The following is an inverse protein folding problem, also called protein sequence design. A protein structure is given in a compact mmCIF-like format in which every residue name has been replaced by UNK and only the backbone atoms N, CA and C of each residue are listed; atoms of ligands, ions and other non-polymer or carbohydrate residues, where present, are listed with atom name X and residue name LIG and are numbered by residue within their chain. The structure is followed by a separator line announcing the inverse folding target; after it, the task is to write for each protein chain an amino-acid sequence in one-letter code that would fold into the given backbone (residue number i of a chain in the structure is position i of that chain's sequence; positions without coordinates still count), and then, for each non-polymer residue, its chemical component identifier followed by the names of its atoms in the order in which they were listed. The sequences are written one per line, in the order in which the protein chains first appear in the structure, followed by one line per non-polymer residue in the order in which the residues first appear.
data_IF_293709689561
#
_entry.id   IF_293709689561
#
_cell.length_a   1.000
_cell.length_b   1.000
_cell.length_c   1.000
_cell.angle_alpha   90.00
_cell.angle_beta   90.00
_cell.angle_gamma   90.00
#
_symmetry.space_group_name_H-M   'P 1'
#
loop_
_entity.id
_entity.type
_entity.pdbx_description
1 polymer ?
#
# COMPACT_ATOMS: atom_id res chain seq x y z
N UNK A 1 47.81 31.50 -13.30
CA UNK A 1 47.99 30.16 -12.84
C UNK A 1 47.52 30.20 -11.64
N UNK A 2 47.20 28.78 -11.72
CA UNK A 2 46.10 28.20 -10.05
C UNK A 2 45.02 28.73 -10.47
N UNK A 3 44.19 28.11 -10.93
CA UNK A 3 43.92 26.75 -10.59
C UNK A 3 43.45 26.26 -9.29
N UNK A 4 42.15 27.66 -8.84
CA UNK A 4 41.21 26.93 -7.85
C UNK A 4 39.98 25.40 -8.35
N UNK A 5 40.86 24.52 -7.73
CA UNK A 5 40.19 22.98 -7.75
C UNK A 5 38.74 23.24 -7.01
N UNK A 6 37.32 22.85 -8.27
CA UNK A 6 36.33 22.64 -8.36
C UNK A 6 36.54 20.91 -7.50
N UNK A 7 35.95 21.06 -6.61
CA UNK A 7 35.92 20.07 -5.48
C UNK A 7 34.65 19.60 -5.95
N UNK A 8 34.91 18.67 -6.98
CA UNK A 8 34.32 17.47 -7.34
C UNK A 8 33.94 16.48 -6.79
N UNK A 9 32.53 16.96 -5.55
CA UNK A 9 32.22 16.35 -4.96
C UNK A 9 31.32 14.60 -5.95
N UNK A 10 32.54 14.15 -6.15
CA UNK A 10 32.46 13.01 -6.56
C UNK A 10 31.72 11.81 -5.23
N UNK A 11 30.07 12.43 -5.27
CA UNK A 11 29.56 11.55 -4.86
C UNK A 11 29.32 10.23 -5.78
N UNK A 12 30.19 9.50 -4.43
CA UNK A 12 30.52 8.16 -4.79
C UNK A 12 29.27 7.33 -4.41
N UNK A 13 28.10 7.38 -5.11
CA UNK A 13 27.28 6.72 -5.16
C UNK A 13 27.16 5.57 -5.16
N UNK A 14 27.04 4.69 -3.62
CA UNK A 14 27.58 3.51 -3.36
C UNK A 14 26.61 2.37 -4.45
N UNK A 15 26.95 1.42 -5.10
CA UNK A 15 26.08 0.33 -6.22
C UNK A 15 25.19 -0.11 -5.13
N UNK A 16 25.33 -0.07 -4.03
CA UNK A 16 24.25 -0.89 -2.91
C UNK A 16 22.95 0.18 -2.51
N UNK A 17 22.85 1.71 -2.41
CA UNK A 17 22.51 2.51 -1.99
C UNK A 17 21.40 2.59 -3.30
N UNK A 18 22.04 2.75 -4.61
CA UNK A 18 21.16 2.54 -5.51
C UNK A 18 19.76 1.39 -5.81
N UNK A 19 20.94 0.32 -5.64
CA UNK A 19 20.06 -0.80 -6.18
C UNK A 19 18.85 -1.01 -4.92
N UNK A 20 19.00 -0.69 -3.54
CA UNK A 20 17.83 -0.81 -2.77
C UNK A 20 16.87 0.37 -3.11
N UNK A 21 17.12 1.72 -3.19
CA UNK A 21 15.92 2.60 -3.77
C UNK A 21 15.42 2.23 -4.83
N UNK A 22 16.29 1.59 -5.95
CA UNK A 22 15.52 1.17 -7.26
C UNK A 22 14.13 -0.27 -6.86
N UNK A 23 14.73 -0.90 -6.39
CA UNK A 23 13.93 -2.26 -5.58
C UNK A 23 12.75 -1.66 -4.59
N UNK A 24 12.62 -0.78 -3.55
CA UNK A 24 12.34 -0.19 -3.44
C UNK A 24 11.26 0.47 -3.76
N UNK A 25 11.28 1.28 -4.80
CA UNK A 25 10.72 2.01 -6.11
C UNK A 25 9.76 1.16 -7.00
N UNK A 26 10.07 -0.20 -7.16
CA UNK A 26 9.68 -0.97 -7.76
C UNK A 26 8.70 -1.85 -7.13
N UNK A 27 8.77 -1.70 -5.50
CA UNK A 27 7.81 -2.57 -4.83
C UNK A 27 6.92 -1.25 -4.37
N UNK A 28 7.00 -0.41 -4.36
CA UNK A 28 5.92 0.99 -3.93
C UNK A 28 4.96 0.89 -5.94
N UNK A 29 5.66 0.75 -6.81
CA UNK A 29 4.73 0.79 -7.55
C UNK A 29 3.73 -0.67 -8.11
N UNK A 30 4.07 -1.64 -7.36
CA UNK A 30 3.18 -3.00 -7.37
C UNK A 30 2.47 -2.84 -6.28
N UNK A 31 2.58 -2.36 -5.16
CA UNK A 31 1.87 -1.91 -4.61
C UNK A 31 0.91 -1.09 -4.46
N UNK A 32 0.91 0.03 -5.45
CA UNK A 32 0.27 1.12 -6.11
C UNK A 32 -0.85 0.24 -7.04
N UNK A 33 -0.10 -0.35 -8.03
CA UNK A 33 -0.94 -1.10 -9.18
C UNK A 33 -1.52 -1.91 -8.34
N UNK A 34 -1.64 -3.07 -7.33
CA UNK A 34 -2.39 -3.88 -6.35
C UNK A 34 -3.60 -3.51 -5.95
N UNK A 35 -3.48 -2.10 -5.30
CA UNK A 35 -3.90 -1.04 -4.33
C UNK A 35 -5.20 -0.78 -5.39
N UNK A 36 -4.62 -0.24 -6.87
CA UNK A 36 -5.78 0.18 -7.74
C UNK A 36 -6.73 -1.15 -8.47
N UNK A 37 -5.69 -2.39 -8.56
CA UNK A 37 -6.71 -3.26 -9.38
C UNK A 37 -7.79 -3.98 -7.86
N UNK A 38 -7.71 -3.93 -7.06
CA UNK A 38 -8.24 -4.32 -5.73
C UNK A 38 -9.37 -3.38 -5.84
N UNK A 39 -8.72 -2.17 -5.60
CA UNK A 39 -9.92 -0.88 -5.11
C UNK A 39 -10.89 -0.88 -6.97
N UNK A 40 -10.55 -1.14 -7.63
CA UNK A 40 -11.38 -1.65 -8.98
C UNK A 40 -12.15 -2.60 -8.68
N UNK A 41 -12.15 -3.86 -7.80
CA UNK A 41 -13.06 -5.18 -7.28
C UNK A 41 -13.91 -4.38 -6.69
N UNK A 42 -13.43 -3.68 -5.75
CA UNK A 42 -14.87 -3.41 -4.54
C UNK A 42 -15.18 -2.24 -4.69
N UNK A 43 -15.06 -1.48 -5.84
CA UNK A 43 -15.52 -0.37 -6.82
C UNK A 43 -17.15 -1.03 -7.68
N UNK A 44 -16.60 -2.18 -8.17
CA UNK A 44 -17.66 -2.62 -9.06
C UNK A 44 -18.33 -3.74 -8.11
N UNK A 45 -18.30 -4.08 -7.20
CA UNK A 45 -18.79 -5.01 -6.22
C UNK A 45 -19.72 -3.88 -5.51
N UNK A 46 -19.48 -3.00 -4.90
CA UNK A 46 -19.95 -1.83 -3.95
C UNK A 46 -20.97 -1.20 -5.44
N UNK A 47 -20.67 -1.27 -6.76
CA UNK A 47 -21.59 -0.64 -8.06
C UNK A 47 -22.69 -1.61 -8.05
N UNK A 48 -22.70 -3.33 -8.33
CA UNK A 48 -23.27 -4.09 -8.43
C UNK A 48 -24.18 -4.68 -7.34
N UNK A 49 -23.71 -4.48 -5.88
CA UNK A 49 -24.50 -4.85 -4.75
C UNK A 49 -25.54 -3.43 -4.45
N UNK A 50 -24.87 -2.35 -4.31
CA UNK A 50 -25.35 -1.34 -3.62
C UNK A 50 -24.62 -1.29 -2.43
N UNK A 51 -24.35 0.17 -2.18
CA UNK A 51 -23.50 0.77 -1.03
C UNK A 51 -24.06 0.01 0.09
N UNK A 52 -25.40 -0.38 0.55
CA UNK A 52 -26.34 -0.32 1.79
C UNK A 52 -25.63 -1.85 2.29
N UNK A 53 -26.45 -2.62 0.82
CA UNK A 53 -25.99 -4.27 1.12
C UNK A 53 -24.60 -4.68 0.84
N UNK A 54 -23.31 -3.81 0.36
CA UNK A 54 -22.21 -3.77 1.02
C UNK A 54 -21.49 -3.93 2.00
N UNK A 55 -22.26 -3.17 2.98
CA UNK A 55 -22.09 -2.74 4.13
C UNK A 55 -22.96 -3.97 5.63
N UNK A 56 -24.16 -4.36 4.64
CA UNK A 56 -25.02 -4.99 5.65
C UNK A 56 -25.14 -6.84 5.63
N UNK A 57 -23.91 -7.19 4.70
CA UNK A 57 -23.10 -8.21 4.89
C UNK A 57 -22.98 -8.50 6.47
N UNK A 58 -22.84 -9.95 6.91
CA UNK A 58 -22.78 -10.03 8.58
C UNK A 58 -21.88 -10.87 8.37
N UNK A 59 -20.85 -10.98 9.56
CA UNK A 59 -20.05 -11.93 10.12
C UNK A 59 -18.49 -10.83 9.57
N UNK A 60 -17.90 -12.19 9.47
CA UNK A 60 -16.34 -12.25 8.70
C UNK A 60 -16.44 -11.31 7.09
N UNK A 61 -17.68 -11.46 6.35
CA UNK A 61 -17.46 -10.55 4.93
C UNK A 61 -17.50 -9.43 5.30
N UNK A 62 -18.27 -8.80 6.17
CA UNK A 62 -18.31 -7.67 6.68
C UNK A 62 -17.05 -7.08 6.88
N UNK A 63 -15.94 -7.23 7.71
CA UNK A 63 -15.12 -7.25 8.31
C UNK A 63 -13.99 -7.43 7.10
N UNK A 64 -13.84 -8.20 6.31
CA UNK A 64 -13.45 -8.25 5.02
C UNK A 64 -13.80 -6.72 4.10
N UNK A 65 -14.56 -6.77 3.56
CA UNK A 65 -15.13 -5.29 2.92
C UNK A 65 -14.64 -4.18 3.81
N UNK A 66 -14.41 -4.42 5.08
CA UNK A 66 -14.09 -2.75 5.93
C UNK A 66 -12.67 -2.70 5.57
N UNK A 67 -11.65 -4.08 5.98
CA UNK A 67 -10.63 -3.91 5.77
C UNK A 67 -9.71 -3.78 4.66
N UNK A 68 -10.44 -4.33 3.27
CA UNK A 68 -10.08 -4.21 1.85
C UNK A 68 -10.60 -2.72 1.77
N UNK A 69 -11.42 -2.13 1.59
CA UNK A 69 -11.57 -0.48 1.88
C UNK A 69 -10.53 0.45 2.10
N UNK A 70 -10.51 0.29 3.37
CA UNK A 70 -9.01 0.72 4.54
C UNK A 70 -7.93 0.50 4.40
N UNK A 71 -7.52 -0.41 3.60
CA UNK A 71 -6.50 -0.85 2.65
C UNK A 71 -5.76 0.06 1.46
N UNK A 72 -7.23 -0.17 0.80
CA UNK A 72 -6.77 0.94 -0.24
C UNK A 72 -6.74 2.19 0.14
N UNK A 73 -8.17 2.60 0.54
CA UNK A 73 -7.94 3.97 1.16
C UNK A 73 -6.73 4.54 1.91
N UNK A 74 -6.09 3.70 2.43
CA UNK A 74 -4.68 4.03 3.18
C UNK A 74 -3.69 4.25 2.21
N UNK A 75 -3.84 3.52 1.07
CA UNK A 75 -2.72 3.35 0.13
C UNK A 75 -2.71 4.71 -0.72
N UNK A 76 -4.00 5.20 -1.31
CA UNK A 76 -4.55 6.67 -1.94
C UNK A 76 -3.97 7.74 -0.55
N UNK A 77 -3.91 7.88 0.36
CA UNK A 77 -3.60 8.24 1.24
C UNK A 77 -2.35 8.97 1.29
N UNK A 78 -1.82 7.55 1.58
CA UNK A 78 -0.15 8.20 1.89
C UNK A 78 0.51 8.02 -0.06
N UNK A 79 0.02 8.13 -0.63
CA UNK A 79 0.26 8.51 -2.84
C UNK A 79 -0.02 10.32 -2.20
N UNK A 80 -0.62 10.65 -1.84
CA UNK A 80 -1.71 12.23 -1.46
C UNK A 80 -0.27 12.37 -0.65
N UNK A 81 -0.01 12.34 0.46
CA UNK A 81 1.15 12.70 1.92
C UNK A 81 2.40 12.53 0.72
N UNK A 82 3.05 12.00 -0.08
CA UNK A 82 3.92 12.26 -0.46
C UNK A 82 3.94 13.12 -1.61
N UNK A 83 2.91 13.74 -2.58
CA UNK A 83 2.32 14.29 -3.08
C UNK A 83 3.20 15.69 -2.12
N UNK A 84 2.33 15.90 -1.19
CA UNK A 84 3.23 17.00 -0.12
C UNK A 84 4.59 16.68 1.06
N UNK A 85 4.33 15.75 0.31
CA UNK A 85 5.95 16.02 1.70
C UNK A 85 5.53 15.40 2.87
N UNK A 86 4.61 15.21 3.70
CA UNK A 86 4.70 15.09 4.87
C UNK A 86 4.89 14.14 5.49
N UNK A 87 5.18 14.11 6.45
CA UNK A 87 6.04 13.01 7.74
C UNK A 87 5.70 12.08 7.78
N UNK A 88 4.57 12.44 8.10
CA UNK A 88 3.17 11.21 8.73
C UNK A 88 3.15 9.88 7.55
N UNK A 89 3.64 10.13 6.24
CA UNK A 89 3.66 8.69 5.29
C UNK A 89 4.20 7.87 5.68
N UNK A 90 5.89 7.44 6.84
CA UNK A 90 5.76 6.40 7.38
C UNK A 90 4.98 5.78 8.44
N UNK A 91 4.52 6.53 9.09
CA UNK A 91 3.33 6.02 9.70
C UNK A 91 2.24 5.61 9.11
N UNK A 92 1.56 5.77 8.42
CA UNK A 92 0.40 5.59 6.99
C UNK A 92 0.95 4.48 6.71
N UNK A 93 2.09 4.40 5.78
CA UNK A 93 2.53 3.29 5.52
C UNK A 93 3.14 1.87 6.07
N UNK A 94 2.64 2.02 7.62
CA UNK A 94 2.95 1.21 8.77
C UNK A 94 1.56 0.36 9.04
N UNK A 95 0.74 1.53 9.37
CA UNK A 95 -0.78 1.32 9.12
C UNK A 95 -0.98 0.27 7.92
N UNK A 96 -1.12 0.52 6.51
CA UNK A 96 -1.11 0.14 5.40
C UNK A 96 -0.54 -1.89 5.73
N UNK A 97 0.73 -1.82 5.78
CA UNK A 97 1.24 -3.05 6.17
C UNK A 97 0.28 -3.91 7.33
N UNK A 98 0.21 -3.53 8.79
CA UNK A 98 -0.72 -3.87 9.68
C UNK A 98 -2.06 -4.16 8.98
N UNK A 99 -2.65 -3.66 8.27
CA UNK A 99 -4.65 -3.89 7.67
C UNK A 99 -4.29 -4.78 6.57
N UNK A 100 -3.09 -4.97 5.54
CA UNK A 100 -2.81 -5.60 4.73
C UNK A 100 -2.00 -7.04 5.29
N UNK A 101 -1.65 -7.05 6.38
CA UNK A 101 -1.46 -8.79 6.98
C UNK A 101 -2.88 -9.40 7.90
N UNK A 102 -3.58 -8.36 8.63
CA UNK A 102 -4.79 -8.67 8.91
C UNK A 102 -5.55 -9.24 7.87
N UNK A 103 -5.70 -8.17 6.93
CA UNK A 103 -6.61 -8.88 5.54
C UNK A 103 -6.03 -10.26 5.05
N UNK A 104 -4.80 -10.67 5.10
CA UNK A 104 -4.48 -12.02 4.79
C UNK A 104 -5.15 -13.25 5.29
N UNK A 105 -5.36 -12.76 7.28
CA UNK A 105 -5.96 -13.54 7.92
C UNK A 105 -7.04 -14.78 7.53
N UNK A 106 -7.58 -13.38 6.38
CA UNK A 106 -9.03 -13.90 5.91
C UNK A 106 -9.08 -15.11 5.09
N UNK A 107 -8.06 -15.20 4.31
CA UNK A 107 -7.85 -16.28 3.47
C UNK A 107 -7.26 -17.33 3.59
N UNK A 108 -6.92 -17.90 5.17
CA UNK A 108 -7.03 -18.39 5.95
C UNK A 108 -8.22 -19.01 6.51
N UNK A 109 -9.03 -18.32 6.62
CA UNK A 109 -10.62 -18.94 7.16
C UNK A 109 -10.94 -19.32 5.93
N UNK A 110 -10.74 -19.14 4.43
CA UNK A 110 -11.31 -19.75 3.73
C UNK A 110 -10.48 -21.69 2.97
N UNK A 111 -9.84 -21.92 4.36
CA UNK A 111 -9.29 -23.41 4.66
C UNK A 111 -10.55 -23.97 5.66
N UNK A 112 -11.06 -25.14 5.45
CA UNK A 112 -11.81 -25.80 6.17
C UNK A 112 -11.19 -26.13 7.60
N UNK A 113 -9.64 -25.88 7.47
CA UNK A 113 -9.77 -26.58 8.77
C UNK A 113 -8.72 -25.56 10.11
N UNK A 114 -9.25 -24.27 9.91
CA UNK A 114 -8.88 -23.24 10.05
C UNK A 114 -10.31 -21.92 10.34
N UNK A 115 -11.14 -22.42 9.30
CA UNK A 115 -12.56 -21.54 9.55
C UNK A 115 -13.19 -22.80 10.66
N UNK A 116 -14.74 -21.99 11.26
CA UNK A 116 -15.81 -22.79 11.73
C UNK A 116 -16.37 -24.02 10.87
#
# INVERSE_FOLDING_TARGET
TEGDGDDAVVVKVEPAGTLIQVVCTIGRLFVLAGAIWKGKSEYNEMHSLGIKKYFQTTGSGLLENCLACLFCGTIYIINILRAFDVEAQSAVLALAAIIGWGYMLFFVMAFRLTGP
#
